data_IF_876592958850
#
_entry.id   IF_876592958850
#
_cell.length_a   1.000
_cell.length_b   1.000
_cell.length_c   1.000
_cell.angle_alpha   90.00
_cell.angle_beta   90.00
_cell.angle_gamma   90.00
#
_symmetry.space_group_name_H-M   'P 1'
#
loop_
_entity.id
_entity.type
_entity.pdbx_description
1 polymer ?
2 water ?
#
# COMPACT_ATOMS: atom_id res chain seq x y z
N UNK A 4 -15.25 19.46 0.34
CA UNK A 4 -13.72 19.47 0.22
C UNK A 4 -13.10 18.26 0.89
N UNK A 5 -13.94 17.28 1.30
CA UNK A 5 -13.40 16.11 2.01
C UNK A 5 -13.71 14.97 1.08
N UNK A 6 -12.71 14.43 0.35
CA UNK A 6 -13.02 13.34 -0.55
C UNK A 6 -13.74 12.15 0.07
N UNK A 7 -13.51 11.93 1.36
CA UNK A 7 -14.11 10.79 2.06
C UNK A 7 -15.59 10.86 2.13
N UNK A 8 -16.16 12.04 1.94
CA UNK A 8 -17.61 12.10 1.95
C UNK A 8 -18.21 11.28 0.78
N UNK A 9 -17.43 10.93 -0.24
CA UNK A 9 -17.91 10.11 -1.37
C UNK A 9 -17.49 8.68 -1.39
N UNK A 10 -16.89 8.27 -0.22
CA UNK A 10 -16.50 6.88 -0.08
C UNK A 10 -17.08 6.25 1.16
N UNK A 11 -17.33 4.95 1.07
CA UNK A 11 -17.67 4.11 2.21
C UNK A 11 -16.34 3.94 2.99
N UNK A 12 -16.36 4.36 4.24
CA UNK A 12 -15.14 4.34 5.08
C UNK A 12 -15.51 4.27 6.53
N UNK A 13 -14.56 3.88 7.35
CA UNK A 13 -14.69 3.86 8.80
C UNK A 13 -13.36 4.44 9.41
N UNK A 14 -13.54 5.38 10.32
CA UNK A 14 -12.41 5.94 11.09
C UNK A 14 -12.03 4.89 12.16
N UNK A 15 -10.79 4.45 12.15
CA UNK A 15 -10.31 3.38 13.00
C UNK A 15 -9.54 3.98 14.21
N UNK A 16 -8.57 4.80 13.91
CA UNK A 16 -7.86 5.50 14.94
C UNK A 16 -7.78 6.99 14.57
N UNK A 17 -7.13 7.81 15.43
CA UNK A 17 -7.00 9.21 15.02
C UNK A 17 -6.15 9.37 13.73
N UNK A 18 -5.31 8.42 13.41
CA UNK A 18 -4.35 8.40 12.24
C UNK A 18 -4.99 7.57 11.07
N UNK A 19 -5.65 6.45 11.38
CA UNK A 19 -5.96 5.44 10.36
C UNK A 19 -7.47 5.45 10.06
N UNK A 20 -7.83 5.48 8.75
CA UNK A 20 -9.17 5.30 8.26
C UNK A 20 -9.14 4.22 7.22
N UNK A 21 -10.08 3.29 7.26
CA UNK A 21 -10.20 2.22 6.28
C UNK A 21 -11.33 2.59 5.30
N UNK A 22 -11.00 2.42 4.03
CA UNK A 22 -11.83 2.79 2.90
C UNK A 22 -12.07 1.58 2.06
N UNK A 23 -13.36 1.41 1.63
CA UNK A 23 -13.69 0.37 0.72
C UNK A 23 -13.34 0.81 -0.71
N UNK A 24 -12.82 -0.07 -1.53
CA UNK A 24 -12.73 0.23 -2.94
C UNK A 24 -11.33 0.22 -3.52
N UNK A 25 -11.13 1.17 -4.43
CA UNK A 25 -9.97 1.23 -5.39
C UNK A 25 -8.94 2.26 -4.88
N UNK A 26 -7.80 1.76 -4.43
CA UNK A 26 -6.75 2.62 -3.90
C UNK A 26 -6.26 3.73 -4.83
N UNK A 27 -6.26 3.38 -6.10
CA UNK A 27 -5.84 4.35 -7.15
C UNK A 27 -6.82 5.48 -7.26
N UNK A 28 -8.11 5.16 -7.22
CA UNK A 28 -9.14 6.20 -7.17
C UNK A 28 -9.05 7.07 -5.94
N UNK A 29 -8.79 6.45 -4.77
CA UNK A 29 -8.70 7.22 -3.58
C UNK A 29 -7.47 8.17 -3.64
N UNK A 30 -6.32 7.66 -4.07
CA UNK A 30 -5.08 8.41 -4.09
C UNK A 30 -5.25 9.65 -5.02
N UNK A 31 -5.96 9.46 -6.13
CA UNK A 31 -6.16 10.55 -7.12
C UNK A 31 -6.91 11.71 -6.49
N UNK A 32 -7.68 11.47 -5.41
CA UNK A 32 -8.36 12.52 -4.70
C UNK A 32 -7.46 13.42 -3.88
N UNK A 33 -6.23 12.98 -3.65
CA UNK A 33 -5.30 13.68 -2.72
C UNK A 33 -4.01 13.86 -3.44
N UNK A 34 -3.86 15.08 -3.97
CA UNK A 34 -2.59 15.42 -4.67
C UNK A 34 -1.31 15.26 -3.92
N UNK A 35 -1.35 15.37 -2.60
CA UNK A 35 -0.19 15.32 -1.81
C UNK A 35 0.00 13.91 -1.26
N UNK A 36 -0.83 12.96 -1.66
CA UNK A 36 -0.69 11.64 -1.01
C UNK A 36 0.46 10.85 -1.60
N UNK A 37 1.02 9.96 -0.78
CA UNK A 37 1.89 8.90 -1.28
C UNK A 37 1.09 7.62 -1.35
N UNK A 38 1.08 6.98 -2.56
CA UNK A 38 0.36 5.76 -2.80
C UNK A 38 1.33 4.59 -2.58
N UNK A 39 0.99 3.65 -1.72
CA UNK A 39 1.80 2.45 -1.59
C UNK A 39 1.45 1.40 -2.65
N UNK A 40 2.52 0.84 -3.25
CA UNK A 40 2.45 -0.28 -4.10
C UNK A 40 2.89 -1.50 -3.27
N UNK A 41 2.09 -2.56 -3.34
CA UNK A 41 2.46 -3.88 -2.76
C UNK A 41 3.29 -4.61 -3.78
N UNK A 42 4.61 -4.42 -3.61
CA UNK A 42 5.62 -4.87 -4.56
C UNK A 42 6.33 -6.13 -4.15
N UNK A 43 7.01 -6.75 -5.12
CA UNK A 43 7.95 -7.81 -4.87
C UNK A 43 9.40 -7.27 -4.91
N UNK A 44 10.35 -8.13 -4.53
CA UNK A 44 11.69 -7.69 -4.36
C UNK A 44 12.28 -7.11 -5.63
N UNK A 45 11.82 -7.58 -6.80
CA UNK A 45 12.38 -7.06 -8.06
C UNK A 45 11.56 -6.03 -8.77
N UNK A 46 10.52 -5.53 -8.07
CA UNK A 46 9.61 -4.54 -8.65
C UNK A 46 9.12 -4.97 -10.01
N UNK A 47 8.70 -6.21 -10.10
CA UNK A 47 8.07 -6.74 -11.29
C UNK A 47 6.57 -6.70 -11.08
N UNK A 48 5.93 -5.74 -11.73
CA UNK A 48 4.52 -5.36 -11.38
C UNK A 48 3.52 -6.16 -12.23
N UNK A 49 3.44 -7.45 -12.00
CA UNK A 49 2.64 -8.27 -12.95
C UNK A 49 1.24 -8.53 -12.57
N UNK A 50 0.83 -8.30 -11.36
CA UNK A 50 -0.55 -8.62 -10.97
C UNK A 50 -0.92 -7.87 -9.73
N UNK A 51 -2.13 -8.07 -9.28
CA UNK A 51 -2.64 -7.35 -8.10
C UNK A 51 -2.59 -5.85 -8.25
N UNK A 52 -2.40 -5.14 -7.13
CA UNK A 52 -2.37 -3.68 -7.15
C UNK A 52 -1.21 -3.16 -7.93
N UNK A 53 -0.11 -3.91 -7.92
CA UNK A 53 1.09 -3.45 -8.69
C UNK A 53 0.76 -3.41 -10.19
N UNK A 54 0.12 -4.49 -10.68
CA UNK A 54 -0.32 -4.52 -12.06
C UNK A 54 -1.31 -3.42 -12.37
N UNK A 55 -2.24 -3.15 -11.48
CA UNK A 55 -3.19 -2.04 -11.67
C UNK A 55 -2.52 -0.68 -11.72
N UNK A 56 -1.57 -0.46 -10.79
CA UNK A 56 -0.80 0.76 -10.77
C UNK A 56 0.03 0.91 -12.08
N UNK A 57 0.75 -0.12 -12.54
CA UNK A 57 1.49 -0.01 -13.76
C UNK A 57 0.58 0.26 -14.99
N UNK A 58 -0.56 -0.42 -15.00
CA UNK A 58 -1.56 -0.19 -16.07
C UNK A 58 -2.04 1.23 -16.04
N UNK A 59 -2.39 1.76 -14.88
CA UNK A 59 -2.83 3.13 -14.77
C UNK A 59 -1.79 4.11 -15.29
N UNK A 60 -0.50 3.81 -15.07
CA UNK A 60 0.64 4.59 -15.57
C UNK A 60 1.03 4.35 -17.02
N UNK A 61 0.29 3.49 -17.72
CA UNK A 61 0.57 3.06 -19.07
C UNK A 61 1.99 2.60 -19.24
N UNK A 62 2.44 1.83 -18.23
CA UNK A 62 3.72 1.19 -18.29
C UNK A 62 4.88 2.00 -17.72
N UNK A 63 4.67 3.24 -17.33
CA UNK A 63 5.74 4.14 -16.90
C UNK A 63 6.35 3.62 -15.58
N UNK A 64 5.46 3.10 -14.74
CA UNK A 64 5.94 2.55 -13.47
C UNK A 64 6.90 1.41 -13.71
N UNK A 65 6.58 0.52 -14.60
CA UNK A 65 7.48 -0.64 -14.84
C UNK A 65 8.79 -0.17 -15.47
N UNK A 66 8.72 0.79 -16.38
CA UNK A 66 9.96 1.31 -16.97
C UNK A 66 10.92 1.90 -15.92
N UNK A 67 10.37 2.73 -15.02
CA UNK A 67 11.12 3.27 -13.93
C UNK A 67 11.70 2.15 -13.04
N UNK A 68 10.87 1.20 -12.68
CA UNK A 68 11.29 0.10 -11.81
C UNK A 68 12.40 -0.71 -12.44
N UNK A 69 12.32 -0.95 -13.72
CA UNK A 69 13.35 -1.70 -14.45
C UNK A 69 14.67 -0.96 -14.29
N UNK A 70 14.67 0.37 -14.51
CA UNK A 70 15.88 1.17 -14.39
C UNK A 70 16.41 1.12 -12.97
N UNK A 71 15.49 1.19 -12.00
CA UNK A 71 15.87 1.22 -10.63
C UNK A 71 16.61 -0.09 -10.29
N UNK A 72 16.05 -1.20 -10.68
CA UNK A 72 16.60 -2.48 -10.28
C UNK A 72 18.01 -2.69 -10.86
N UNK A 73 18.22 -2.27 -12.09
CA UNK A 73 19.58 -2.35 -12.71
C UNK A 73 20.57 -1.41 -12.10
N UNK A 74 20.10 -0.26 -11.60
CA UNK A 74 20.98 0.68 -10.94
C UNK A 74 21.33 0.34 -9.54
N UNK A 75 20.34 -0.11 -8.75
CA UNK A 75 20.46 -0.27 -7.30
C UNK A 75 20.30 -1.68 -6.77
N UNK A 76 19.90 -2.62 -7.61
CA UNK A 76 19.66 -3.98 -7.17
C UNK A 76 18.33 -4.18 -6.56
N UNK A 77 17.98 -5.41 -6.33
CA UNK A 77 16.68 -5.72 -5.73
C UNK A 77 16.57 -5.31 -4.29
N UNK A 78 15.33 -5.17 -3.86
CA UNK A 78 14.99 -4.87 -2.50
C UNK A 78 15.06 -6.18 -1.68
N UNK A 79 15.24 -6.04 -0.39
CA UNK A 79 15.03 -7.12 0.53
C UNK A 79 13.58 -7.11 1.02
N UNK A 80 13.16 -8.26 1.52
CA UNK A 80 11.83 -8.32 2.13
C UNK A 80 11.80 -7.36 3.34
N UNK A 81 10.72 -6.56 3.46
CA UNK A 81 10.60 -5.51 4.43
C UNK A 81 11.09 -4.16 4.01
N UNK A 82 11.82 -4.07 2.89
CA UNK A 82 12.29 -2.80 2.42
C UNK A 82 11.19 -2.06 1.64
N UNK A 83 11.44 -0.76 1.47
CA UNK A 83 10.60 0.03 0.60
C UNK A 83 11.44 1.06 -0.11
N UNK A 84 10.94 1.56 -1.21
CA UNK A 84 11.64 2.59 -1.97
C UNK A 84 10.59 3.56 -2.50
N UNK A 85 10.88 4.85 -2.32
CA UNK A 85 10.05 5.88 -2.83
C UNK A 85 10.41 6.27 -4.27
N UNK A 86 9.52 6.08 -5.21
CA UNK A 86 9.75 6.40 -6.63
C UNK A 86 8.69 7.38 -7.11
N UNK A 87 8.70 7.68 -8.40
CA UNK A 87 7.86 8.75 -8.91
C UNK A 87 6.37 8.37 -8.79
N UNK A 88 5.54 9.43 -8.78
CA UNK A 88 4.12 9.24 -8.68
C UNK A 88 3.35 9.04 -9.95
N UNK A 89 3.93 9.45 -11.07
CA UNK A 89 3.31 9.27 -12.35
C UNK A 89 1.91 9.86 -12.49
N UNK A 90 1.66 10.95 -11.84
CA UNK A 90 0.25 11.49 -11.85
C UNK A 90 -0.78 10.62 -11.19
N UNK A 91 -0.42 9.53 -10.56
CA UNK A 91 -1.35 8.84 -9.66
C UNK A 91 -1.37 9.40 -8.26
N UNK A 92 -0.25 9.92 -7.78
CA UNK A 92 -0.04 10.42 -6.46
C UNK A 92 1.22 11.28 -6.49
N UNK A 93 1.52 11.95 -5.40
CA UNK A 93 2.80 12.68 -5.28
C UNK A 93 3.99 11.76 -5.56
N UNK A 94 4.01 10.62 -4.90
CA UNK A 94 5.03 9.57 -5.07
C UNK A 94 4.36 8.21 -4.87
N UNK A 95 5.05 7.16 -5.31
CA UNK A 95 4.63 5.84 -5.04
C UNK A 95 5.70 5.24 -4.18
N UNK A 96 5.31 4.69 -3.04
CA UNK A 96 6.18 3.98 -2.14
C UNK A 96 6.01 2.49 -2.39
N UNK A 97 7.04 1.83 -3.00
CA UNK A 97 6.96 0.42 -3.30
C UNK A 97 7.45 -0.33 -2.09
N UNK A 98 6.55 -1.03 -1.42
CA UNK A 98 6.79 -1.73 -0.22
C UNK A 98 6.74 -3.25 -0.42
N UNK A 99 7.78 -3.92 0.03
CA UNK A 99 7.89 -5.35 -0.07
C UNK A 99 7.54 -6.06 1.23
N UNK A 100 6.33 -6.55 1.31
CA UNK A 100 5.95 -7.25 2.48
C UNK A 100 6.45 -8.68 2.41
N UNK A 101 6.33 -9.36 3.55
CA UNK A 101 6.63 -10.80 3.63
C UNK A 101 5.61 -11.62 2.91
N UNK A 102 6.11 -12.64 2.19
CA UNK A 102 5.30 -13.58 1.45
C UNK A 102 5.18 -14.86 2.29
N UNK A 103 4.01 -15.08 2.85
CA UNK A 103 3.79 -16.27 3.68
C UNK A 103 3.90 -17.54 2.88
N UNK A 104 3.67 -17.49 1.60
CA UNK A 104 3.87 -18.66 0.74
C UNK A 104 5.31 -19.12 0.80
N UNK A 105 6.22 -18.18 0.99
CA UNK A 105 7.64 -18.45 1.01
C UNK A 105 8.13 -18.58 2.38
N UNK A 106 7.19 -18.70 3.35
CA UNK A 106 7.42 -18.74 4.74
C UNK A 106 8.29 -17.60 5.24
N UNK A 107 8.12 -16.40 4.64
CA UNK A 107 8.87 -15.24 5.14
C UNK A 107 8.31 -14.74 6.49
N UNK A 108 9.08 -13.96 7.17
CA UNK A 108 8.76 -13.58 8.51
C UNK A 108 7.64 -12.44 8.50
N UNK A 109 6.46 -12.81 8.95
CA UNK A 109 5.31 -11.88 8.97
C UNK A 109 5.54 -10.65 9.81
N UNK A 110 6.36 -10.71 10.86
CA UNK A 110 6.61 -9.56 11.67
C UNK A 110 7.40 -8.46 10.93
N UNK A 111 7.90 -8.80 9.73
CA UNK A 111 8.51 -7.76 8.85
C UNK A 111 7.46 -6.74 8.41
N UNK A 112 6.17 -7.03 8.61
CA UNK A 112 5.15 -5.97 8.38
C UNK A 112 5.35 -4.76 9.28
N UNK A 113 5.95 -4.92 10.46
CA UNK A 113 6.22 -3.77 11.29
C UNK A 113 7.13 -2.77 10.55
N UNK A 114 8.20 -3.27 9.90
CA UNK A 114 9.15 -2.50 9.07
C UNK A 114 8.39 -1.81 7.92
N UNK A 115 7.54 -2.59 7.27
CA UNK A 115 6.76 -2.10 6.15
C UNK A 115 5.93 -0.89 6.54
N UNK A 116 5.11 -1.03 7.57
CA UNK A 116 4.27 0.04 7.91
C UNK A 116 5.02 1.23 8.56
N UNK A 117 6.10 0.96 9.31
CA UNK A 117 6.88 2.07 9.85
C UNK A 117 7.42 2.97 8.76
N UNK A 118 7.75 2.39 7.59
CA UNK A 118 8.30 3.16 6.41
C UNK A 118 7.32 4.20 5.95
N UNK A 119 6.03 4.00 6.20
CA UNK A 119 4.99 4.92 5.70
C UNK A 119 4.90 6.17 6.55
N UNK A 120 5.47 6.11 7.77
CA UNK A 120 5.38 7.23 8.67
C UNK A 120 6.28 8.45 8.29
N UNK A 121 7.05 8.26 7.25
CA UNK A 121 7.88 9.30 6.71
C UNK A 121 7.06 10.36 5.96
N UNK A 122 5.80 10.08 5.61
CA UNK A 122 5.03 10.87 4.68
C UNK A 122 3.80 11.36 5.43
N UNK A 123 3.29 12.54 5.19
CA UNK A 123 2.16 13.04 5.97
C UNK A 123 0.81 12.48 5.63
N UNK A 124 0.70 11.85 4.46
CA UNK A 124 -0.57 11.27 4.01
C UNK A 124 -0.22 10.13 3.07
N UNK A 125 -0.69 8.96 3.49
CA UNK A 125 -0.43 7.72 2.77
C UNK A 125 -1.74 7.01 2.46
N UNK A 126 -1.86 6.47 1.23
CA UNK A 126 -2.92 5.67 0.79
C UNK A 126 -2.31 4.32 0.49
N UNK A 127 -2.81 3.24 1.15
CA UNK A 127 -2.12 1.94 1.10
C UNK A 127 -3.16 0.80 1.02
N UNK A 128 -2.84 -0.27 0.32
CA UNK A 128 -3.52 -1.56 0.60
C UNK A 128 -2.98 -2.19 1.86
N UNK A 129 -3.65 -3.28 2.28
CA UNK A 129 -3.08 -4.04 3.36
C UNK A 129 -1.93 -4.88 2.81
N UNK A 130 -0.77 -4.56 3.29
CA UNK A 130 0.44 -5.19 2.78
C UNK A 130 0.41 -6.67 3.12
N UNK A 131 0.82 -7.49 2.12
CA UNK A 131 0.93 -8.91 2.19
C UNK A 131 -0.40 -9.67 2.21
N UNK A 132 -1.50 -8.96 2.16
CA UNK A 132 -2.79 -9.57 2.20
C UNK A 132 -3.29 -10.08 0.92
N UNK A 133 -2.73 -9.83 -0.23
CA UNK A 133 -3.31 -10.66 -1.38
C UNK A 133 -2.67 -12.04 -1.59
N UNK A 134 -1.99 -12.10 -2.71
CA UNK A 134 -1.27 -13.32 -3.10
C UNK A 134 -0.20 -13.71 -2.08
N UNK A 135 0.33 -12.72 -1.30
CA UNK A 135 1.30 -13.06 -0.28
C UNK A 135 0.77 -13.84 0.98
N UNK A 136 -0.57 -13.92 1.07
CA UNK A 136 -1.19 -14.81 1.99
C UNK A 136 -1.23 -14.55 3.48
N UNK A 137 -1.01 -13.30 3.87
CA UNK A 137 -1.14 -12.85 5.23
C UNK A 137 -2.62 -12.46 5.43
N UNK A 138 -3.22 -12.94 6.52
CA UNK A 138 -4.60 -12.66 6.74
C UNK A 138 -4.79 -11.17 6.87
N UNK A 139 -5.84 -10.66 6.26
CA UNK A 139 -6.09 -9.19 6.38
C UNK A 139 -6.10 -8.64 7.78
N UNK A 140 -6.72 -9.41 8.71
CA UNK A 140 -6.73 -8.91 10.07
C UNK A 140 -5.34 -8.81 10.66
N UNK A 141 -4.44 -9.69 10.28
CA UNK A 141 -3.08 -9.59 10.85
C UNK A 141 -2.33 -8.35 10.27
N UNK A 142 -2.51 -8.15 8.97
CA UNK A 142 -1.86 -6.99 8.33
C UNK A 142 -2.40 -5.68 8.91
N UNK A 143 -3.70 -5.65 9.12
CA UNK A 143 -4.40 -4.50 9.74
C UNK A 143 -3.91 -4.28 11.15
N UNK A 144 -3.72 -5.36 11.92
CA UNK A 144 -3.18 -5.21 13.27
C UNK A 144 -1.81 -4.53 13.32
N UNK A 145 -0.92 -4.93 12.43
CA UNK A 145 0.37 -4.31 12.29
C UNK A 145 0.25 -2.83 11.92
N UNK A 146 -0.59 -2.53 10.91
CA UNK A 146 -0.78 -1.13 10.52
C UNK A 146 -1.25 -0.24 11.64
N UNK A 147 -2.27 -0.71 12.35
CA UNK A 147 -2.84 0.08 13.43
C UNK A 147 -1.83 0.29 14.57
N UNK A 148 -1.00 -0.72 14.84
CA UNK A 148 0.03 -0.58 15.85
C UNK A 148 1.12 0.43 15.49
N UNK A 149 1.50 0.43 14.23
CA UNK A 149 2.65 1.18 13.78
C UNK A 149 2.40 2.59 13.26
N UNK A 150 1.16 2.84 12.84
CA UNK A 150 0.85 4.13 12.22
C UNK A 150 1.11 5.30 13.13
N UNK A 151 1.78 6.30 12.57
CA UNK A 151 2.05 7.57 13.24
C UNK A 151 1.90 8.71 12.29
N UNK A 152 1.08 8.52 11.25
CA UNK A 152 0.82 9.53 10.23
C UNK A 152 -0.60 9.25 9.74
N UNK A 153 -1.12 10.12 8.88
CA UNK A 153 -2.43 9.95 8.29
C UNK A 153 -2.39 8.84 7.23
N UNK A 154 -3.15 7.77 7.47
CA UNK A 154 -3.15 6.66 6.56
C UNK A 154 -4.57 6.33 6.18
N UNK A 155 -4.83 6.21 4.87
CA UNK A 155 -6.03 5.70 4.37
C UNK A 155 -5.72 4.29 3.83
N UNK A 156 -6.18 3.28 4.54
CA UNK A 156 -5.97 1.90 4.13
C UNK A 156 -7.17 1.46 3.31
N UNK A 157 -6.92 0.94 2.10
CA UNK A 157 -7.97 0.68 1.20
C UNK A 157 -8.06 -0.74 0.83
N UNK A 158 -9.28 -1.29 0.99
CA UNK A 158 -9.55 -2.69 0.76
C UNK A 158 -10.59 -2.84 -0.36
N UNK A 159 -10.25 -3.59 -1.38
CA UNK A 159 -11.11 -3.74 -2.54
C UNK A 159 -12.38 -4.60 -2.30
N UNK A 160 -12.28 -5.55 -1.38
CA UNK A 160 -13.32 -6.51 -1.13
C UNK A 160 -14.26 -6.05 -0.03
N UNK A 161 -15.55 -6.00 -0.35
CA UNK A 161 -16.57 -5.71 0.61
C UNK A 161 -16.61 -6.69 1.80
N UNK A 162 -16.23 -7.90 1.45
CA UNK A 162 -16.22 -8.97 2.51
C UNK A 162 -15.04 -8.81 3.48
N UNK A 163 -13.87 -8.45 2.95
CA UNK A 163 -12.75 -8.12 3.86
C UNK A 163 -13.11 -6.90 4.68
N UNK A 164 -13.62 -5.83 4.00
CA UNK A 164 -14.01 -4.62 4.65
C UNK A 164 -14.97 -4.84 5.83
N UNK A 165 -16.02 -5.62 5.59
CA UNK A 165 -16.98 -5.95 6.64
C UNK A 165 -16.29 -6.71 7.79
N UNK A 166 -15.42 -7.61 7.44
CA UNK A 166 -14.71 -8.42 8.49
C UNK A 166 -13.89 -7.52 9.38
N UNK A 167 -13.27 -6.50 8.82
CA UNK A 167 -12.48 -5.57 9.61
C UNK A 167 -13.23 -4.47 10.31
N UNK A 168 -14.46 -4.10 9.87
CA UNK A 168 -15.14 -2.98 10.38
C UNK A 168 -16.34 -3.29 11.33
N UNK A 169 -16.86 -4.49 11.23
CA UNK A 169 -18.01 -4.84 12.05
C UNK A 169 -17.49 -5.45 13.30
N UNK A 170 -17.81 -4.84 14.47
CA UNK A 170 -17.14 -5.34 15.74
C UNK A 170 -18.07 -6.09 16.72
#
# INVERSE_FOLDING_TARGET
GSHMDPLSNFEHKVITECVTIVLGDAIQVAKCYGESVLVNAANTHLKHGGGIAGAINAASKGAVQKESDEYILAKGPLQVGDSVLLQGHSLAKNILHVVGPDARAKQDVSLLSKCYKAMNAYPLVVTPLVSAGIFGVKPAVSFDYLIREAKTRVLVVVNSQDVYKSLTIVD
#
